data_IF_092062073496
#
_entry.id   IF_092062073496
#
_cell.length_a   1.000
_cell.length_b   1.000
_cell.length_c   1.000
_cell.angle_alpha   90.00
_cell.angle_beta   90.00
_cell.angle_gamma   90.00
#
_symmetry.space_group_name_H-M   'P 1'
#
loop_
_entity.id
_entity.type
_entity.pdbx_description
1 polymer ?
#
# COMPACT_ATOMS: atom_id res chain seq x y z
N UNK A 1 21.73 13.44 -3.02
CA UNK A 1 21.08 12.26 -4.32
C UNK A 1 20.04 11.23 -2.87
N UNK A 2 19.24 11.02 -3.60
CA UNK A 2 18.34 9.88 -2.71
C UNK A 2 18.25 8.69 -3.76
N UNK A 3 18.55 7.98 -3.00
CA UNK A 3 19.08 6.53 -3.72
C UNK A 3 18.54 5.71 -4.86
N UNK A 4 18.65 5.23 -5.66
CA UNK A 4 18.32 4.33 -6.50
C UNK A 4 16.95 3.33 -6.60
N UNK A 5 16.17 3.64 -6.31
CA UNK A 5 15.16 2.68 -5.72
C UNK A 5 15.26 0.75 -7.20
N UNK A 6 15.16 0.25 -6.77
CA UNK A 6 15.89 -1.05 -7.69
C UNK A 6 14.46 -1.47 -8.61
N UNK A 7 14.37 -1.81 -9.11
CA UNK A 7 13.23 -2.39 -9.92
C UNK A 7 12.73 -3.42 -10.04
N UNK A 8 11.62 -3.85 -9.40
CA UNK A 8 9.96 -3.61 -9.98
C UNK A 8 9.94 -2.26 -8.96
N UNK A 9 10.12 -2.08 -7.65
CA UNK A 9 9.64 -1.47 -6.68
C UNK A 9 9.69 0.44 -7.23
N UNK A 10 9.25 1.29 -6.64
CA UNK A 10 9.25 2.78 -6.63
C UNK A 10 8.93 3.60 -5.93
N UNK A 11 9.39 4.51 -5.84
CA UNK A 11 9.15 5.90 -4.08
C UNK A 11 8.60 6.92 -5.67
N UNK A 12 7.54 6.99 -4.65
CA UNK A 12 6.59 8.72 -5.41
C UNK A 12 6.00 9.17 -4.75
N UNK A 13 5.86 10.58 -4.50
CA UNK A 13 4.88 11.33 -3.40
C UNK A 13 5.04 10.85 -1.78
N UNK A 14 6.04 9.87 -1.67
CA UNK A 14 6.56 9.44 -0.36
C UNK A 14 5.92 7.60 -0.29
N UNK A 15 5.55 7.12 -0.92
CA UNK A 15 4.72 5.97 -1.11
C UNK A 15 5.40 5.23 -1.80
N UNK A 16 6.58 4.15 -0.45
CA UNK A 16 6.63 3.00 -1.37
C UNK A 16 6.10 2.01 -2.07
N UNK A 17 5.83 1.71 -3.53
CA UNK A 17 5.00 0.77 -4.43
C UNK A 17 5.96 -0.49 -4.94
N UNK A 18 4.93 -1.46 -5.34
CA UNK A 18 5.22 -2.51 -6.24
C UNK A 18 4.23 -2.33 -7.37
N UNK A 19 4.74 -2.14 -8.77
CA UNK A 19 3.38 -2.05 -9.36
C UNK A 19 2.63 -3.82 -9.72
N UNK A 20 1.27 -3.18 -10.24
CA UNK A 20 0.23 -4.45 -10.78
C UNK A 20 0.08 -3.71 -12.08
N UNK A 21 0.21 -5.26 -12.60
CA UNK A 21 -0.50 -5.28 -14.23
C UNK A 21 -2.12 -4.84 -14.23
N UNK A 22 -2.43 -3.80 -15.19
CA UNK A 22 -3.26 -3.54 -15.52
C UNK A 22 -4.24 -4.73 -15.85
N UNK A 23 -3.80 -5.81 -16.19
CA UNK A 23 -4.75 -6.45 -16.75
C UNK A 23 -5.26 -7.65 -16.14
N UNK A 24 -4.93 -7.31 -14.53
CA UNK A 24 -5.22 -8.02 -13.31
C UNK A 24 -7.06 -7.40 -12.89
N UNK A 25 -6.91 -5.93 -13.48
CA UNK A 25 -8.24 -5.08 -13.18
C UNK A 25 -9.09 -4.77 -14.46
N UNK A 26 -8.70 -6.56 -15.62
CA UNK A 26 -9.48 -5.59 -16.79
C UNK A 26 -10.92 -5.77 -16.78
N UNK A 27 -11.51 -6.74 -15.91
CA UNK A 27 -12.81 -7.08 -16.20
C UNK A 27 -13.50 -6.66 -14.92
N UNK A 28 -12.86 -5.91 -14.48
CA UNK A 28 -13.68 -5.08 -13.39
C UNK A 28 -14.26 -4.13 -14.04
N UNK A 29 -15.86 -3.39 -13.29
CA UNK A 29 -16.37 -2.62 -13.47
C UNK A 29 -15.77 -1.18 -13.84
N UNK A 30 -15.70 -0.58 -14.79
CA UNK A 30 -15.10 1.10 -15.02
C UNK A 30 -15.98 1.95 -13.79
N UNK A 31 -17.03 1.90 -13.45
CA UNK A 31 -17.68 2.28 -12.48
C UNK A 31 -18.30 1.59 -11.25
N UNK A 32 -18.36 2.07 -10.38
CA UNK A 32 -18.82 1.90 -9.09
C UNK A 32 -19.87 2.71 -8.43
N UNK A 33 -21.17 2.26 -7.70
CA UNK A 33 -21.57 3.27 -6.83
C UNK A 33 -21.85 2.33 -5.38
N UNK A 34 -21.17 3.30 -4.62
CA UNK A 34 -20.83 3.47 -3.16
C UNK A 34 -21.40 4.27 -2.12
N UNK A 35 -22.19 3.60 -1.04
CA UNK A 35 -23.26 5.17 -0.25
C UNK A 35 -23.96 5.84 -1.04
N UNK A 36 -24.19 5.58 -2.94
CA UNK A 36 -24.99 6.28 -3.87
C UNK A 36 -23.93 7.54 -4.40
N UNK A 37 -22.42 7.28 -4.24
CA UNK A 37 -21.51 7.94 -4.97
C UNK A 37 -20.45 7.23 -5.82
N UNK A 38 -21.09 7.73 -7.26
CA UNK A 38 -20.27 6.90 -8.52
C UNK A 38 -18.80 7.09 -8.12
N UNK A 39 -18.24 6.06 -8.21
CA UNK A 39 -16.55 6.14 -8.27
C UNK A 39 -15.76 5.51 -9.65
N UNK A 40 -14.59 6.04 -10.27
CA UNK A 40 -14.53 5.64 -11.22
C UNK A 40 -13.26 4.66 -11.01
N UNK A 41 -12.74 3.56 -12.11
CA UNK A 41 -11.60 2.89 -12.07
C UNK A 41 -10.24 3.58 -12.19
N UNK A 42 -9.46 3.32 -11.38
CA UNK A 42 -7.71 3.70 -12.00
C UNK A 42 -7.48 3.04 -12.98
N UNK A 43 -6.85 3.86 -13.80
CA UNK A 43 -6.01 3.41 -15.23
C UNK A 43 -4.54 2.91 -14.64
N UNK A 44 -4.18 3.30 -13.75
CA UNK A 44 -3.38 2.46 -12.88
C UNK A 44 -2.52 1.94 -11.88
N UNK A 45 -2.36 1.22 -11.65
CA UNK A 45 -2.51 0.41 -10.52
C UNK A 45 -1.06 0.09 -9.70
N UNK A 46 -1.21 -0.22 -8.34
CA UNK A 46 0.45 -0.23 -7.75
C UNK A 46 -0.10 -0.58 -6.10
N UNK A 47 0.74 -1.69 -5.71
CA UNK A 47 0.55 -2.14 -3.80
C UNK A 47 1.53 -0.82 -3.18
N UNK A 48 0.16 0.15 -2.60
CA UNK A 48 1.30 0.95 -1.35
C UNK A 48 1.54 0.09 -0.25
N UNK A 49 3.15 -0.11 -0.61
CA UNK A 49 3.79 -0.70 0.80
C UNK A 49 3.72 -0.22 1.73
N UNK A 50 4.34 0.96 2.03
CA UNK A 50 4.49 1.75 3.02
C UNK A 50 4.67 2.90 2.79
N UNK A 51 4.09 4.32 3.36
CA UNK A 51 4.43 5.96 3.52
C UNK A 51 5.83 6.05 4.07
N UNK A 52 6.69 6.53 3.47
CA UNK A 52 8.23 6.48 3.94
C UNK A 52 7.81 8.16 5.19
N UNK A 53 7.29 8.80 4.41
CA UNK A 53 7.31 10.55 5.44
C UNK A 53 6.56 9.95 7.09
N UNK A 54 5.62 9.03 6.94
CA UNK A 54 4.86 8.79 8.36
C UNK A 54 5.63 7.75 8.69
N UNK A 55 6.10 6.83 8.56
CA UNK A 55 7.17 5.53 8.88
C UNK A 55 8.31 6.64 9.80
N UNK A 56 9.31 7.30 9.24
CA UNK A 56 9.90 7.79 9.55
C UNK A 56 10.02 8.85 10.44
N UNK A 57 8.64 9.67 10.53
CA UNK A 57 8.44 10.34 11.60
C UNK A 57 8.04 9.39 12.82
N UNK A 58 7.19 8.62 12.69
CA UNK A 58 7.13 7.36 13.95
C UNK A 58 8.52 6.70 14.53
N UNK A 59 9.11 6.71 13.65
CA UNK A 59 10.69 5.98 14.33
C UNK A 59 11.42 7.30 15.23
N UNK A 60 11.19 8.47 14.24
CA UNK A 60 12.23 9.61 14.47
C UNK A 60 11.23 9.91 16.07
N UNK A 61 10.17 10.21 16.64
CA UNK A 61 9.57 10.46 17.64
C UNK A 61 9.76 9.70 18.89
N UNK A 62 10.14 8.10 18.36
CA UNK A 62 10.33 7.31 19.51
C UNK A 62 11.41 6.88 19.57
N UNK A 63 12.61 7.42 18.89
CA UNK A 63 13.55 7.07 19.20
C UNK A 63 14.81 8.07 19.38
N UNK A 64 14.19 9.52 19.42
CA UNK A 64 15.02 10.45 19.39
C UNK A 64 15.89 10.66 18.13
N UNK A 65 16.07 9.99 17.38
CA UNK A 65 16.64 9.75 16.12
C UNK A 65 16.09 10.69 15.01
N UNK A 66 17.79 11.74 14.30
CA UNK A 66 16.84 13.05 13.41
C UNK A 66 15.87 12.10 12.16
N UNK A 67 14.77 12.91 11.59
CA UNK A 67 13.93 12.32 10.86
C UNK A 67 15.36 11.90 9.32
N UNK A 68 15.89 12.76 9.23
CA UNK A 68 16.86 12.53 7.91
C UNK A 68 17.78 11.33 8.10
N UNK A 69 18.20 11.25 9.17
CA UNK A 69 18.99 9.92 9.67
C UNK A 69 18.35 8.52 9.63
N UNK A 70 16.95 8.58 9.92
CA UNK A 70 15.67 7.72 9.79
C UNK A 70 15.43 7.48 8.51
N UNK A 71 15.44 8.17 7.43
CA UNK A 71 14.90 8.05 6.04
C UNK A 71 16.30 7.43 5.75
N UNK A 72 17.22 7.82 5.98
CA UNK A 72 18.28 7.05 4.79
C UNK A 72 18.35 5.60 5.69
N UNK A 73 18.37 5.49 6.93
CA UNK A 73 18.62 4.10 7.29
C UNK A 73 17.54 3.27 6.78
N UNK A 74 16.16 3.68 6.88
CA UNK A 74 14.64 2.90 6.29
C UNK A 74 15.53 2.50 4.79
N UNK A 75 15.76 3.60 4.06
CA UNK A 75 15.68 3.30 2.54
C UNK A 75 16.76 2.47 2.47
N UNK A 76 17.83 2.42 3.17
CA UNK A 76 19.13 1.61 3.48
C UNK A 76 18.51 -0.05 3.32
N UNK A 77 18.55 0.14 4.62
CA UNK A 77 17.85 -0.76 5.05
C UNK A 77 16.42 -1.85 3.26
N UNK A 78 15.44 -1.08 3.44
CA UNK A 78 14.99 -1.54 2.16
C UNK A 78 15.04 -1.97 0.52
N UNK A 79 16.64 -1.14 0.80
CA UNK A 79 17.62 -1.81 -0.23
C UNK A 79 17.96 -3.17 -0.49
N UNK A 80 18.91 -2.98 0.99
CA UNK A 80 19.31 -4.24 1.15
C UNK A 80 18.55 -5.74 1.46
N UNK A 81 17.23 -5.90 2.07
CA UNK A 81 16.14 -6.27 1.96
C UNK A 81 16.18 -7.10 0.86
N UNK A 82 15.56 -5.93 -0.31
CA UNK A 82 14.68 -6.38 -1.45
C UNK A 82 16.06 -7.24 -2.24
N UNK A 83 17.33 -6.78 -1.80
CA UNK A 83 18.29 -7.55 -2.91
C UNK A 83 18.45 -8.78 -2.29
N UNK A 84 18.08 -9.40 -1.47
CA UNK A 84 18.22 -11.18 -0.93
C UNK A 84 16.98 -11.50 -0.63
N UNK A 85 15.86 -10.77 -0.41
CA UNK A 85 14.48 -11.26 0.34
C UNK A 85 13.23 -10.26 -0.58
N UNK A 86 13.36 -10.39 -1.84
CA UNK A 86 12.53 -9.88 -2.52
C UNK A 86 11.04 -9.55 -2.15
N UNK A 87 10.29 -8.62 -2.00
CA UNK A 87 8.91 -8.23 -1.34
C UNK A 87 7.85 -8.35 -2.56
N UNK A 88 7.15 -9.37 -2.61
CA UNK A 88 6.49 -9.81 -3.82
C UNK A 88 5.21 -9.69 -3.88
N UNK A 89 3.91 -9.57 -4.53
CA UNK A 89 2.68 -9.47 -4.84
C UNK A 89 2.61 -11.23 -3.97
N UNK A 90 1.57 -11.68 -3.25
CA UNK A 90 1.31 -13.32 -3.57
C UNK A 90 -0.60 -13.41 -3.82
N UNK A 91 -0.99 -12.69 -3.05
CA UNK A 91 -2.60 -12.84 -3.32
C UNK A 91 -3.31 -11.13 -3.02
N UNK A 92 -4.57 -11.06 -3.39
CA UNK A 92 -5.46 -9.94 -3.31
C UNK A 92 -6.54 -10.65 -1.98
N UNK A 93 -7.01 -9.74 -1.11
CA UNK A 93 -7.83 -10.59 0.23
C UNK A 93 -8.99 -10.12 0.07
N UNK A 94 -9.92 -11.02 0.22
CA UNK A 94 -11.84 -10.31 0.31
C UNK A 94 -11.61 -9.31 1.34
N UNK A 95 -11.70 -8.56 0.55
CA UNK A 95 -11.13 -6.96 2.09
C UNK A 95 -11.28 -6.14 1.17
N UNK A 96 -12.49 -5.59 0.79
CA UNK A 96 -12.73 -4.42 -0.14
C UNK A 96 -13.25 -3.37 0.96
N UNK A 97 -12.37 -1.95 0.77
CA UNK A 97 -12.64 -1.18 2.41
C UNK A 97 -13.14 0.45 1.65
N UNK A 98 -14.16 1.10 1.93
CA UNK A 98 -13.99 2.24 1.40
C UNK A 98 -13.17 3.43 2.63
N UNK A 99 -12.08 4.48 1.81
CA UNK A 99 -11.78 5.55 2.49
C UNK A 99 -12.30 6.78 2.00
N UNK A 100 -12.82 7.39 2.90
CA UNK A 100 -13.24 8.97 2.96
C UNK A 100 -12.50 9.48 3.60
N UNK A 101 -12.29 10.75 2.70
CA UNK A 101 -11.04 12.21 3.49
C UNK A 101 -11.94 13.33 3.03
N UNK A 102 -12.76 13.66 3.85
CA UNK A 102 -12.80 15.11 2.79
C UNK A 102 -13.68 14.75 1.54
N UNK A 103 -13.58 15.75 0.57
CA UNK A 103 -13.90 15.71 -0.38
C UNK A 103 -13.39 14.15 -1.64
N UNK A 104 -12.72 13.50 -0.97
CA UNK A 104 -12.13 12.29 -1.68
C UNK A 104 -12.94 11.30 -1.37
N UNK A 105 -13.24 10.35 -1.95
CA UNK A 105 -13.70 9.08 -1.89
C UNK A 105 -12.55 8.06 -2.87
N UNK A 106 -12.62 6.41 -2.00
CA UNK A 106 -11.65 5.44 -2.49
C UNK A 106 -12.15 4.36 -2.29
N UNK A 107 -11.86 3.73 -3.22
CA UNK A 107 -11.85 2.16 -2.48
C UNK A 107 -10.67 1.30 -3.09
N UNK A 108 -10.60 0.43 -1.52
CA UNK A 108 -9.49 -0.13 -1.84
C UNK A 108 -9.39 -1.59 -1.70
N UNK A 109 -8.24 -2.44 -1.94
CA UNK A 109 -8.40 -3.61 -1.75
C UNK A 109 -7.19 -4.31 -0.65
N UNK A 110 -7.18 -5.04 0.31
CA UNK A 110 -6.15 -5.75 1.33
C UNK A 110 -5.58 -6.73 0.27
N UNK A 111 -3.76 -6.40 0.42
CA UNK A 111 -3.38 -7.58 -0.27
C UNK A 111 -2.35 -8.08 0.01
N UNK A 112 -1.83 -9.56 0.34
CA UNK A 112 -0.81 -10.32 0.86
C UNK A 112 0.04 -9.74 -0.11
N UNK A 113 1.74 -9.94 0.78
CA UNK A 113 2.86 -9.71 0.33
C UNK A 113 3.53 -10.26 0.80
N UNK A 114 4.37 -11.20 -0.02
CA UNK A 114 5.26 -12.05 0.70
C UNK A 114 6.75 -10.99 1.13
N UNK A 115 7.54 -11.28 2.49
CA UNK A 115 8.32 -10.90 2.43
C UNK A 115 8.15 -9.60 3.51
N UNK A 116 7.28 -8.85 2.92
CA UNK A 116 6.79 -7.14 3.82
C UNK A 116 7.42 -7.36 5.08
N UNK A 117 6.58 -8.40 6.04
CA UNK A 117 6.59 -8.51 7.32
C UNK A 117 8.23 -8.17 7.66
N UNK A 118 8.86 -9.16 7.27
CA UNK A 118 10.49 -9.24 7.36
C UNK A 118 10.88 -7.95 6.99
N UNK A 119 10.86 -7.11 6.52
CA UNK A 119 11.31 -5.86 6.04
C UNK A 119 10.98 -5.25 7.46
N UNK A 120 10.06 -4.64 7.81
CA UNK A 120 9.61 -4.29 9.16
C UNK A 120 9.74 -5.19 10.72
N UNK A 121 10.48 -6.06 10.64
CA UNK A 121 11.30 -6.78 11.59
C UNK A 121 12.56 -6.15 11.59
N UNK A 122 13.18 -6.26 10.33
CA UNK A 122 14.59 -5.34 10.03
C UNK A 122 14.39 -3.89 10.86
N UNK A 123 13.87 -3.17 10.74
CA UNK A 123 13.03 -1.90 11.30
C UNK A 123 13.33 -1.77 13.17
N UNK A 124 12.28 -2.80 13.21
CA UNK A 124 12.40 -3.41 14.81
C UNK A 124 13.85 -3.32 15.09
N UNK A 125 14.73 -4.23 14.35
CA UNK A 125 15.80 -5.02 14.82
C UNK A 125 16.70 -3.51 14.54
N UNK A 126 17.23 -2.88 14.14
CA UNK A 126 17.83 -1.28 13.64
C UNK A 126 17.73 -0.32 14.70
N UNK A 127 16.36 -0.18 15.25
CA UNK A 127 15.76 1.06 15.45
C UNK A 127 15.49 0.52 17.25
N UNK A 128 15.27 -0.73 17.55
CA UNK A 128 14.99 -1.27 18.72
C UNK A 128 13.52 -0.58 19.67
N UNK A 129 12.39 -0.52 18.55
CA UNK A 129 11.17 -0.29 18.70
C UNK A 129 10.42 -1.36 18.07
N UNK A 130 8.84 -1.66 18.58
CA UNK A 130 7.99 -2.20 17.75
C UNK A 130 7.75 -0.82 16.58
N UNK A 131 7.74 -1.28 15.30
CA UNK A 131 7.33 -0.34 14.13
C UNK A 131 5.75 -0.92 13.39
N UNK A 132 4.80 -0.22 13.98
CA UNK A 132 3.07 -0.42 13.51
C UNK A 132 3.94 -0.92 11.66
N UNK A 133 2.46 -1.63 11.32
CA UNK A 133 2.45 -2.20 10.32
C UNK A 133 1.64 -1.58 9.24
N UNK A 134 1.77 -1.18 8.08
CA UNK A 134 0.89 -0.79 6.99
C UNK A 134 0.34 -1.76 6.41
N UNK A 135 -0.77 -1.56 6.14
CA UNK A 135 -1.38 -3.08 5.26
C UNK A 135 -1.08 -2.29 3.34
N UNK A 136 -0.26 -3.10 3.18
CA UNK A 136 -0.51 -3.51 1.64
C UNK A 136 -2.01 -3.40 1.05
N UNK A 137 -2.21 -2.56 -0.05
CA UNK A 137 -3.06 -2.61 -0.60
C UNK A 137 -3.00 -2.00 -1.93
N UNK A 138 -4.42 -2.16 -2.95
CA UNK A 138 -4.34 -1.46 -4.04
C UNK A 138 -5.50 -0.42 -3.88
N UNK A 139 -5.28 0.70 -4.34
CA UNK A 139 -6.51 1.52 -4.52
C UNK A 139 -7.25 1.69 -5.86
N UNK A 140 -8.83 0.92 -6.15
CA UNK A 140 -9.20 0.35 -7.37
C UNK A 140 -9.62 1.53 -8.01
N UNK A 141 -10.38 2.61 -6.92
CA UNK A 141 -11.73 2.94 -7.12
C UNK A 141 -10.95 4.23 -6.70
N UNK A 142 -11.59 5.16 -7.09
CA UNK A 142 -11.86 7.13 -6.82
C UNK A 142 -12.52 7.84 -7.39
N UNK A 143 -12.56 8.89 -6.52
CA UNK A 143 -13.89 9.87 -6.86
C UNK A 143 -12.99 11.11 -7.29
N UNK A 144 -12.68 10.68 -8.68
CA UNK A 144 -12.00 11.82 -9.53
C UNK A 144 -10.55 11.66 -9.67
N UNK A 145 -9.90 12.17 -10.41
CA UNK A 145 -8.29 12.46 -10.34
C UNK A 145 -7.77 11.59 -9.97
N UNK A 146 -7.76 10.08 -10.28
CA UNK A 146 -7.21 8.85 -10.45
C UNK A 146 -5.87 8.91 -8.56
N UNK A 147 -6.10 9.54 -7.98
CA UNK A 147 -5.70 10.06 -6.31
C UNK A 147 -6.37 8.87 -5.32
N UNK A 148 -5.76 8.18 -4.68
CA UNK A 148 -6.19 7.12 -4.06
C UNK A 148 -5.97 7.70 -2.73
N UNK A 149 -6.47 7.72 -1.59
CA UNK A 149 -6.43 7.90 -0.01
C UNK A 149 -5.46 6.87 0.39
N UNK A 150 -4.20 7.30 0.81
CA UNK A 150 -3.20 6.55 2.09
C UNK A 150 -3.71 5.84 3.04
N UNK A 151 -3.11 4.58 3.37
CA UNK A 151 -3.89 4.04 4.64
C UNK A 151 -2.58 3.63 5.41
N UNK A 152 -2.48 4.22 6.38
CA UNK A 152 -0.92 3.77 6.99
C UNK A 152 -0.80 3.02 8.06
N UNK A 153 -2.31 2.30 8.80
CA UNK A 153 -2.16 1.55 10.01
C UNK A 153 -3.23 0.52 9.68
N UNK A 154 -3.09 -1.18 10.02
CA UNK A 154 -3.52 -1.70 9.97
C UNK A 154 -5.03 -1.36 10.99
N UNK A 155 -4.77 -1.01 11.96
CA UNK A 155 -5.84 0.01 12.82
C UNK A 155 -6.76 0.68 11.89
N UNK A 156 -6.21 1.66 10.61
CA UNK A 156 -7.55 2.72 9.82
C UNK A 156 -7.46 1.77 9.12
N UNK A 157 -7.25 0.83 8.64
CA UNK A 157 -7.75 -0.25 7.53
C UNK A 157 -8.94 -0.81 7.92
N UNK A 158 -8.71 -1.72 9.58
CA UNK A 158 -10.08 -2.38 10.11
C UNK A 158 -10.99 -1.33 10.43
N UNK A 159 -10.89 -0.10 10.41
CA UNK A 159 -12.05 1.09 11.39
C UNK A 159 -12.66 1.28 9.73
N UNK A 160 -12.42 1.11 8.61
CA UNK A 160 -13.12 1.28 7.36
C UNK A 160 -14.00 0.44 7.23
N UNK A 161 -15.21 1.18 6.26
CA UNK A 161 -16.60 0.41 6.30
C UNK A 161 -16.12 -0.58 5.14
N UNK A 162 -16.42 -1.82 5.17
CA UNK A 162 -16.38 -2.97 3.95
C UNK A 162 -17.31 -2.46 3.02
N UNK A 163 -16.39 -2.93 1.87
CA UNK A 163 -17.46 -2.76 0.43
C UNK A 163 -17.78 -3.94 -0.29
N UNK A 164 -18.96 -4.40 -0.40
CA UNK A 164 -19.09 -5.43 -0.94
C UNK A 164 -19.88 -5.07 -2.72
N UNK A 165 -18.06 -5.37 -3.44
CA UNK A 165 -18.33 -5.12 -5.05
C UNK A 165 -19.12 -6.17 -5.57
N UNK A 166 -19.54 -6.24 -6.77
CA UNK A 166 -20.35 -7.08 -7.71
C UNK A 166 -18.89 -8.37 -8.15
N UNK A 167 -19.74 -9.68 -7.78
CA UNK A 167 -19.43 -10.80 -8.05
C UNK A 167 -17.52 -11.25 -8.99
N UNK A 168 -17.61 -9.35 -10.16
CA UNK A 168 -16.50 -9.76 -11.01
C UNK A 168 -15.45 -9.40 -10.70
N UNK A 169 -14.96 -8.97 -9.06
CA UNK A 169 -13.93 -9.33 -8.46
C UNK A 169 -13.48 -10.72 -8.04
N UNK A 170 -14.23 -11.94 -7.73
CA UNK A 170 -13.89 -13.12 -7.38
C UNK A 170 -12.86 -13.94 -8.27
N UNK A 171 -12.85 -13.61 -9.65
CA UNK A 171 -11.60 -14.18 -10.91
C UNK A 171 -10.21 -13.55 -10.70
N UNK A 172 -10.41 -12.44 -10.05
CA UNK A 172 -9.15 -12.11 -9.42
C UNK A 172 -8.12 -12.97 -8.10
N UNK A 173 -8.81 -13.54 -8.04
CA UNK A 173 -8.41 -14.79 -7.23
C UNK A 173 -7.62 -15.65 -7.72
N UNK A 174 -8.41 -15.94 -9.04
CA UNK A 174 -7.73 -17.37 -9.93
C UNK A 174 -6.73 -16.97 -10.87
N UNK A 175 -6.15 -15.88 -11.16
CA UNK A 175 -5.43 -15.20 -12.11
C UNK A 175 -3.98 -15.85 -11.32
N UNK A 176 -3.89 -16.26 -10.12
CA UNK A 176 -2.65 -16.05 -9.53
C UNK A 176 -2.15 -17.94 -8.81
N UNK A 177 -3.25 -18.45 -8.92
CA UNK A 177 -2.83 -19.99 -8.85
C UNK A 177 -2.13 -20.73 -10.08
#
# INVERSE_FOLDING_TARGET
>A
MQPQIPHPYGLNEGYMWLPTPVEWFADIPEHVFVDGIELERKTSFHVSLFELPHLVAFIAERTGVSPDEVEKKVLAHFLSYVAEKPITFKAFLDDFRCVEKEERKSVVVRCEIHNLNGFFEVLENEFGISVYRQPAHVTIYTLGLNKGIGLHTLEEMESLPKVDLPEVFISIYDIIT
#
